data_IF_610550529643
#
_entry.id   IF_610550529643
#
_cell.length_a   1.000
_cell.length_b   1.000
_cell.length_c   1.000
_cell.angle_alpha   90.00
_cell.angle_beta   90.00
_cell.angle_gamma   90.00
#
_symmetry.space_group_name_H-M   'P 1'
#
loop_
_entity.id
_entity.type
_entity.pdbx_description
1 polymer ?
#
# COMPACT_ATOMS: atom_id res chain seq x y z
N UNK A 1 12.02 -2.06 -8.95
CA UNK A 1 10.98 -2.69 -8.05
C UNK A 1 12.05 -4.23 -7.80
N UNK A 2 11.78 -4.40 -6.89
CA UNK A 2 11.85 -6.73 -6.49
C UNK A 2 10.59 -6.83 -6.54
N UNK A 3 10.72 -8.27 -7.66
CA UNK A 3 9.03 -8.62 -7.81
C UNK A 3 8.97 -9.61 -6.83
N UNK A 4 10.07 -10.45 -6.34
CA UNK A 4 10.27 -11.27 -5.17
C UNK A 4 9.71 -10.71 -3.65
N UNK A 5 9.13 -9.59 -3.23
CA UNK A 5 8.78 -8.82 -2.39
C UNK A 5 7.64 -8.24 -2.73
N UNK A 6 7.03 -8.03 -4.17
CA UNK A 6 5.71 -8.07 -4.34
C UNK A 6 4.74 -9.38 -4.20
N UNK A 7 5.59 -10.91 -4.76
CA UNK A 7 4.95 -11.88 -4.60
C UNK A 7 4.83 -12.44 -2.97
N UNK A 8 5.40 -12.56 -2.21
CA UNK A 8 5.50 -12.22 -0.70
C UNK A 8 4.77 -11.35 -0.02
N UNK A 9 4.30 -10.19 -0.37
CA UNK A 9 3.40 -9.87 0.40
C UNK A 9 2.11 -9.36 -0.07
N UNK A 10 2.25 -10.45 -1.57
CA UNK A 10 1.02 -10.48 -1.66
C UNK A 10 0.32 -11.76 -0.55
N UNK A 11 1.04 -12.79 -0.08
CA UNK A 11 0.69 -13.77 0.68
C UNK A 11 0.06 -12.97 1.74
N UNK A 12 0.21 -11.87 2.35
CA UNK A 12 -0.30 -10.92 3.46
C UNK A 12 -0.98 -10.63 3.28
N UNK A 13 -1.14 -9.98 1.74
CA UNK A 13 -2.12 -8.57 1.20
C UNK A 13 -3.24 -9.40 0.00
N UNK A 14 -4.75 -9.85 0.53
CA UNK A 14 -5.35 -10.63 -0.81
C UNK A 14 -5.94 -9.81 -1.70
N UNK A 15 -5.33 -8.49 -1.84
CA UNK A 15 -6.10 -7.98 -2.94
C UNK A 15 -4.76 -7.18 -3.45
N UNK A 16 -4.24 -7.48 -4.48
CA UNK A 16 -3.16 -6.49 -5.54
C UNK A 16 -3.82 -5.05 -5.51
N UNK A 17 -5.32 -4.69 -5.87
CA UNK A 17 -5.13 -3.57 -5.76
C UNK A 17 -5.12 -2.69 -4.14
N UNK A 18 -5.16 -3.37 -3.40
CA UNK A 18 -5.39 -2.91 -1.70
C UNK A 18 -3.82 -2.85 -1.42
N UNK A 19 -3.00 -3.88 -1.98
CA UNK A 19 -1.46 -3.67 -1.50
C UNK A 19 -0.68 -2.42 -2.57
N UNK A 20 -1.48 -2.17 -3.76
CA UNK A 20 -0.62 -1.32 -4.81
C UNK A 20 -1.29 0.34 -4.13
N UNK A 21 -2.55 0.41 -3.46
CA UNK A 21 -3.18 1.66 -3.12
C UNK A 21 -2.04 2.06 -1.33
N UNK A 22 -2.44 0.93 -0.80
CA UNK A 22 -1.42 0.85 0.72
C UNK A 22 0.08 1.19 0.32
N UNK A 23 0.78 0.64 -0.57
CA UNK A 23 2.32 1.01 -0.86
C UNK A 23 2.55 2.10 -1.49
N UNK A 24 1.46 2.71 -2.11
CA UNK A 24 1.51 4.09 -2.90
C UNK A 24 1.20 5.24 -1.69
N UNK A 25 0.27 4.93 -0.94
CA UNK A 25 0.02 6.01 0.23
C UNK A 25 1.63 6.08 1.28
N UNK A 26 2.18 4.83 1.81
CA UNK A 26 3.18 4.67 2.76
C UNK A 26 4.48 5.40 1.68
N UNK A 27 4.69 4.85 0.99
CA UNK A 27 6.05 5.39 -0.19
C UNK A 27 6.19 6.39 -0.14
N UNK A 28 4.77 7.48 -0.49
CA UNK A 28 4.80 8.68 -0.34
C UNK A 28 5.17 9.40 1.29
N UNK A 29 4.40 8.64 1.84
CA UNK A 29 4.99 9.46 3.23
C UNK A 29 5.92 9.24 4.01
N UNK A 30 6.75 8.22 3.71
CA UNK A 30 7.86 7.89 4.49
C UNK A 30 9.40 7.97 3.41
N UNK A 31 9.20 8.75 2.00
CA UNK A 31 10.03 8.76 1.09
C UNK A 31 10.78 10.10 1.53
N UNK A 32 11.86 9.96 1.57
CA UNK A 32 12.73 11.21 1.53
C UNK A 32 13.48 11.81 0.35
N UNK A 33 13.23 13.20 -0.28
CA UNK A 33 14.16 13.72 -1.39
C UNK A 33 14.85 12.87 -1.91
N UNK A 34 16.07 12.84 -0.57
CA UNK A 34 17.57 12.40 -0.73
C UNK A 34 17.59 10.88 -1.29
N UNK A 35 16.69 10.19 -1.45
CA UNK A 35 16.51 8.79 -1.63
C UNK A 35 15.97 8.97 -2.86
N UNK A 36 16.19 7.46 -3.23
CA UNK A 36 15.21 6.87 -4.30
C UNK A 36 14.26 6.49 -4.04
N UNK A 37 13.12 6.88 -4.51
CA UNK A 37 11.61 6.64 -4.46
C UNK A 37 11.51 4.69 -4.53
N UNK A 38 12.51 4.12 -5.30
CA UNK A 38 12.64 2.54 -5.57
C UNK A 38 13.25 1.77 -3.97
N UNK A 39 14.11 2.26 -3.54
CA UNK A 39 14.35 2.24 -2.17
C UNK A 39 13.42 1.90 -0.54
N UNK A 40 12.74 3.34 -0.57
CA UNK A 40 11.77 3.28 -0.24
C UNK A 40 10.36 2.45 -0.19
N UNK A 41 10.48 2.22 -1.25
CA UNK A 41 9.52 1.04 -2.37
C UNK A 41 9.48 -0.43 -2.10
N UNK A 42 10.88 -0.43 -2.21
CA UNK A 42 11.26 -2.19 -1.80
C UNK A 42 11.06 -1.98 0.06
N UNK A 43 11.39 -1.44 0.89
CA UNK A 43 11.83 -1.20 2.28
C UNK A 43 10.08 -1.19 2.57
N UNK A 44 9.08 -0.44 2.19
CA UNK A 44 7.59 -0.35 2.00
C UNK A 44 7.44 -2.31 2.20
N UNK A 45 7.65 -2.95 0.75
CA UNK A 45 7.18 -4.34 0.34
C UNK A 45 7.74 -5.35 1.30
N UNK A 46 9.10 -4.90 1.76
CA UNK A 46 9.67 -5.63 2.95
C UNK A 46 8.84 -6.05 4.02
N UNK A 47 8.37 -4.88 4.57
CA UNK A 47 7.66 -4.79 6.02
C UNK A 47 5.84 -5.36 5.76
N UNK A 48 5.73 -5.17 4.33
CA UNK A 48 4.38 -5.61 3.91
C UNK A 48 4.29 -7.65 3.76
N UNK A 49 6.03 -8.09 3.57
CA UNK A 49 5.74 -9.37 3.76
C UNK A 49 6.39 -9.89 5.09
N UNK A 50 6.91 -9.03 5.67
CA UNK A 50 7.15 -9.81 7.08
C UNK A 50 5.98 -9.37 8.37
N UNK A 51 5.45 -8.65 7.97
CA UNK A 51 4.04 -8.21 8.72
C UNK A 51 3.17 -9.52 9.24
N UNK A 52 2.84 -9.55 10.29
CA UNK A 52 1.95 -10.76 11.20
C UNK A 52 0.77 -10.44 11.06
N UNK A 53 0.03 -11.01 10.41
CA UNK A 53 -1.36 -11.13 10.45
C UNK A 53 -2.30 -10.62 11.31
N UNK A 54 -1.58 -9.88 12.49
CA UNK A 54 -2.33 -9.51 13.53
C UNK A 54 -2.32 -8.21 14.06
N UNK A 55 -1.47 -7.50 13.24
CA UNK A 55 -1.51 -5.92 12.80
C UNK A 55 -3.03 -5.76 12.41
N UNK A 56 -4.11 -5.93 13.12
CA UNK A 56 -5.30 -5.45 12.35
C UNK A 56 -5.11 -4.13 12.35
N UNK A 57 -5.13 -3.45 11.48
CA UNK A 57 -5.28 -2.09 11.09
C UNK A 57 -6.98 -1.85 11.07
N UNK A 58 -7.39 -1.74 12.02
CA UNK A 58 -9.02 -1.34 12.05
C UNK A 58 -8.91 0.11 10.61
N UNK A 59 -9.44 -1.11 9.46
CA UNK A 59 -9.91 -0.10 8.39
C UNK A 59 -11.13 0.98 9.03
N UNK A 60 -11.04 1.77 9.29
CA UNK A 60 -11.83 2.91 9.71
C UNK A 60 -12.57 2.87 7.64
N UNK A 61 -13.89 2.52 7.63
CA UNK A 61 -14.69 2.41 6.46
C UNK A 61 -14.54 4.25 5.82
N UNK A 62 -13.59 4.35 5.53
CA UNK A 62 -13.41 5.59 4.74
C UNK A 62 -14.86 6.33 3.74
N UNK A 63 -15.95 6.59 4.13
CA UNK A 63 -16.91 6.68 3.40
C UNK A 63 -16.56 7.75 2.48
N UNK A 64 -16.77 7.22 1.31
CA UNK A 64 -16.41 8.11 -0.18
C UNK A 64 -17.97 8.17 -0.42
N UNK A 65 -17.77 9.49 -0.07
CA UNK A 65 -19.23 10.57 -0.45
C UNK A 65 -18.74 10.47 -2.47
N UNK A 66 -19.80 9.55 -3.14
CA UNK A 66 -19.73 9.52 -4.14
C UNK A 66 -20.34 10.37 -4.74
N UNK A 67 -20.22 12.14 -5.63
CA UNK A 67 -20.60 13.03 -5.69
C UNK A 67 -21.86 12.21 -6.92
N UNK A 68 -22.93 12.70 -7.21
CA UNK A 68 -23.77 12.23 -7.48
C UNK A 68 -23.32 12.80 -9.22
N UNK A 69 -23.59 11.98 -9.80
CA UNK A 69 -23.31 12.46 -11.60
C UNK A 69 -24.01 14.08 -12.30
N UNK A 70 -24.08 15.20 -12.01
CA UNK A 70 -24.26 15.87 -12.71
C UNK A 70 -24.63 15.15 -14.32
N UNK A 71 -26.41 14.50 -14.84
CA UNK A 71 -27.07 14.16 -15.92
C UNK A 71 -27.05 15.69 -16.46
N UNK A 72 -26.37 16.03 -17.69
CA UNK A 72 -26.51 17.13 -18.47
C UNK A 72 -27.96 17.19 -19.04
#
# INVERSE_FOLDING_TARGET
>A
MRSDLVFEAMAHVSSRFLLTKLVSKTTRKFHKPSTRIQDTTNAVLARFSHANHMATVQCIPQRTTVPPRRAS
#
